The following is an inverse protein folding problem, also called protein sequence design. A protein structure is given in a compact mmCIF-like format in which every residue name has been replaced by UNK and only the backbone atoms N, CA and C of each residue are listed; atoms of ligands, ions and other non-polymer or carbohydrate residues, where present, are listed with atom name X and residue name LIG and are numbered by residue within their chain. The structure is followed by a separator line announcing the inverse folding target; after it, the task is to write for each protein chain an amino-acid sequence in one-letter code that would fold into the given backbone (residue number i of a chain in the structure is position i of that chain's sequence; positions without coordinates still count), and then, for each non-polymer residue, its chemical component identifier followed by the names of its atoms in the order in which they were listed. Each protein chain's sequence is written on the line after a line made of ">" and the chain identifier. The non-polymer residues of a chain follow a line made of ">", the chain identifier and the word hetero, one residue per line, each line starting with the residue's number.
data_IF_672576045833
#
_entry.id   IF_672576045833
#
_cell.length_a   1.000
_cell.length_b   1.000
_cell.length_c   1.000
_cell.angle_alpha   90.00
_cell.angle_beta   90.00
_cell.angle_gamma   90.00
#
_symmetry.space_group_name_H-M   'P 1'
#
loop_
_entity.id
_entity.type
_entity.pdbx_description
1 polymer ?
#
# COMPACT_ATOMS: atom_id res chain seq x y z
N UNK A 1 22.38 -52.13 -43.18
CA UNK A 1 23.62 -50.93 -42.96
C UNK A 1 22.64 -49.83 -42.47
N UNK A 2 21.80 -49.44 -43.33
CA UNK A 2 21.27 -48.11 -43.03
C UNK A 2 19.80 -47.96 -41.63
N UNK A 3 19.83 -49.42 -41.29
CA UNK A 3 18.35 -49.46 -39.95
C UNK A 3 19.16 -49.08 -38.55
N UNK A 4 20.42 -48.81 -38.31
CA UNK A 4 21.29 -48.89 -37.11
C UNK A 4 21.61 -47.59 -37.09
N UNK A 5 21.75 -46.66 -38.20
CA UNK A 5 22.23 -45.43 -37.70
C UNK A 5 21.18 -44.77 -37.64
N UNK A 6 19.61 -44.95 -38.46
CA UNK A 6 18.55 -44.40 -37.71
C UNK A 6 18.34 -44.62 -36.20
N UNK A 7 18.53 -45.81 -35.52
CA UNK A 7 18.12 -45.61 -34.52
C UNK A 7 18.79 -44.84 -33.68
N UNK A 8 20.33 -44.36 -33.30
CA UNK A 8 20.65 -44.05 -32.96
C UNK A 8 20.54 -42.83 -33.02
N UNK A 9 20.27 -42.40 -34.34
CA UNK A 9 19.76 -40.44 -34.22
C UNK A 9 18.47 -40.61 -33.39
N UNK A 10 17.18 -41.27 -33.48
CA UNK A 10 16.16 -41.12 -32.36
C UNK A 10 16.21 -41.37 -31.12
N UNK A 11 17.71 -42.24 -30.98
CA UNK A 11 17.59 -41.61 -29.25
C UNK A 11 18.42 -40.63 -28.78
N UNK A 12 19.40 -40.00 -29.32
CA UNK A 12 19.73 -38.61 -29.33
C UNK A 12 19.17 -37.50 -29.16
N UNK A 13 18.32 -37.55 -30.20
CA UNK A 13 16.85 -36.81 -30.35
C UNK A 13 16.03 -36.50 -29.17
N UNK A 14 15.66 -37.84 -28.58
CA UNK A 14 14.95 -38.37 -27.45
C UNK A 14 15.48 -37.83 -26.46
N UNK A 15 17.06 -38.14 -25.97
CA UNK A 15 18.08 -37.73 -24.54
C UNK A 15 17.87 -36.34 -24.64
N UNK A 16 18.29 -35.43 -26.04
CA UNK A 16 17.95 -33.89 -25.91
C UNK A 16 16.68 -33.42 -25.89
N UNK A 17 15.85 -33.73 -25.84
CA UNK A 17 14.64 -33.19 -25.33
C UNK A 17 13.95 -33.49 -23.79
N UNK A 18 15.10 -34.72 -23.10
CA UNK A 18 14.68 -35.09 -21.99
C UNK A 18 15.62 -34.01 -21.23
N UNK A 19 16.65 -33.66 -21.16
CA UNK A 19 17.82 -32.72 -20.47
C UNK A 19 17.07 -31.05 -21.27
N UNK A 20 16.50 -30.66 -22.03
CA UNK A 20 15.63 -29.58 -22.59
C UNK A 20 14.24 -29.24 -21.31
N UNK A 21 13.53 -30.18 -20.95
CA UNK A 21 12.66 -30.58 -20.17
C UNK A 21 12.87 -30.15 -18.85
N UNK A 22 13.98 -30.81 -18.04
CA UNK A 22 14.29 -30.86 -16.73
C UNK A 22 15.38 -29.21 -16.61
N UNK A 23 15.76 -28.35 -17.17
CA UNK A 23 15.82 -27.37 -16.90
C UNK A 23 15.34 -25.89 -16.73
N UNK A 24 14.40 -26.24 -17.41
CA UNK A 24 13.17 -25.39 -16.86
C UNK A 24 12.38 -25.48 -15.62
N UNK A 25 12.68 -26.35 -14.71
CA UNK A 25 11.98 -26.61 -13.41
C UNK A 25 12.82 -26.14 -12.35
N UNK A 26 14.09 -25.72 -12.34
CA UNK A 26 14.89 -24.35 -11.17
C UNK A 26 14.60 -22.95 -11.49
N UNK A 27 13.39 -22.83 -11.04
CA UNK A 27 12.04 -21.75 -10.65
C UNK A 27 13.08 -21.39 -9.29
N UNK A 28 14.30 -19.90 -9.64
CA UNK A 28 14.80 -19.62 -8.66
C UNK A 28 13.82 -19.15 -7.40
N UNK A 29 14.03 -20.18 -6.55
CA UNK A 29 13.55 -19.63 -5.17
C UNK A 29 13.88 -18.41 -4.49
N UNK A 30 12.88 -17.61 -5.23
CA UNK A 30 13.89 -15.98 -4.77
C UNK A 30 13.33 -15.82 -3.31
N UNK A 31 14.71 -15.11 -3.18
CA UNK A 31 14.89 -15.02 -1.58
C UNK A 31 12.95 -14.05 -0.71
N UNK A 32 13.05 -15.05 -0.48
CA UNK A 32 11.72 -15.11 0.44
C UNK A 32 11.76 -13.89 1.54
N UNK A 33 11.10 -12.47 1.20
CA UNK A 33 11.05 -11.68 2.17
C UNK A 33 10.00 -12.09 3.43
N UNK A 34 11.02 -11.95 4.66
CA UNK A 34 10.27 -11.71 5.55
C UNK A 34 8.57 -11.12 5.29
N UNK A 35 7.65 -11.83 6.06
CA UNK A 35 6.48 -11.46 6.10
C UNK A 35 6.13 -11.80 7.05
N UNK A 36 4.83 -11.01 7.60
CA UNK A 36 3.39 -11.84 8.35
C UNK A 36 2.11 -11.11 8.05
N UNK A 37 1.27 -11.78 8.96
CA UNK A 37 -0.31 -11.21 8.40
C UNK A 37 -0.78 -11.00 9.55
N UNK A 38 -1.42 -9.46 10.07
CA UNK A 38 -2.63 -8.66 10.64
C UNK A 38 -3.81 -9.05 9.88
N UNK A 39 -4.95 -9.65 10.83
CA UNK A 39 -6.78 -9.38 10.60
C UNK A 39 -6.83 -8.40 11.40
N UNK A 40 -7.40 -7.25 10.31
CA UNK A 40 -7.85 -5.97 11.24
C UNK A 40 -9.51 -6.47 11.66
N UNK A 41 -9.64 -5.57 13.01
CA UNK A 41 -10.81 -5.92 13.48
C UNK A 41 -12.11 -5.15 12.21
N UNK A 42 -11.46 -3.76 11.86
CA UNK A 42 -12.54 -3.17 10.68
C UNK A 42 -11.37 -2.48 10.00
N UNK A 43 -11.68 -1.30 8.84
CA UNK A 43 -10.74 -0.70 7.81
C UNK A 43 -11.66 0.52 7.97
N UNK A 44 -11.35 1.56 8.27
CA UNK A 44 -11.71 3.28 7.76
C UNK A 44 -10.82 3.59 6.68
N UNK A 45 -11.44 4.23 5.71
CA UNK A 45 -11.12 4.95 4.74
C UNK A 45 -10.08 6.29 5.51
N UNK A 46 -8.89 5.95 4.84
CA UNK A 46 -8.29 7.32 5.20
C UNK A 46 -8.03 7.83 3.77
N UNK A 47 -7.95 9.18 4.00
CA UNK A 47 -7.84 10.31 2.60
C UNK A 47 -6.47 10.97 2.60
N UNK A 48 -5.81 10.62 3.68
CA UNK A 48 -4.89 11.65 4.10
C UNK A 48 -3.67 11.53 2.73
N UNK A 49 -3.12 12.58 2.66
CA UNK A 49 -2.34 12.88 1.52
C UNK A 49 -3.07 13.34 0.13
N UNK A 50 -4.12 12.89 -0.23
CA UNK A 50 -4.97 13.43 -1.49
C UNK A 50 -5.18 14.81 -1.20
N UNK A 51 -5.05 15.48 -2.44
CA UNK A 51 -5.13 17.07 -2.44
C UNK A 51 -6.26 17.72 -2.18
N UNK A 52 -7.50 16.92 -2.71
CA UNK A 52 -8.78 17.60 -2.09
C UNK A 52 -9.34 16.68 -0.49
N UNK A 53 -8.34 16.24 0.44
CA UNK A 53 -9.03 15.71 1.68
C UNK A 53 -10.03 16.50 2.27
N UNK A 54 -9.13 17.83 2.61
CA UNK A 54 -9.73 18.81 3.38
C UNK A 54 -9.39 19.96 2.72
N UNK A 55 -10.36 20.84 3.26
CA UNK A 55 -10.54 22.44 2.67
C UNK A 55 -11.24 23.21 3.95
N UNK A 56 -11.48 24.69 3.15
CA UNK A 56 -12.24 25.51 3.75
C UNK A 56 -13.85 25.12 4.15
N UNK A 57 -14.53 25.33 4.88
CA UNK A 57 -15.84 25.53 5.24
C UNK A 57 -16.57 25.59 3.66
N UNK A 58 -17.22 25.02 3.25
CA UNK A 58 -18.34 25.07 2.38
C UNK A 58 -17.75 24.48 1.02
N UNK A 59 -16.55 23.90 0.95
CA UNK A 59 -15.80 23.32 0.02
C UNK A 59 -16.26 21.37 0.13
N UNK A 60 -16.39 20.44 -1.06
CA UNK A 60 -16.29 19.85 -1.27
C UNK A 60 -15.36 18.89 -0.87
N UNK A 61 -14.87 18.15 0.08
CA UNK A 61 -14.14 17.59 0.48
C UNK A 61 -14.04 16.29 0.88
N UNK A 62 -12.91 15.33 0.71
CA UNK A 62 -13.53 13.72 1.35
C UNK A 62 -12.99 13.68 2.51
N UNK A 63 -13.17 14.10 3.22
CA UNK A 63 -13.17 14.14 4.58
C UNK A 63 -13.65 15.29 5.54
N UNK A 64 -13.84 14.99 6.65
CA UNK A 64 -14.49 16.42 8.02
C UNK A 64 -12.32 16.87 8.42
N UNK A 65 -12.96 17.98 9.06
CA UNK A 65 -11.69 18.48 9.19
C UNK A 65 -11.89 17.89 10.87
N UNK A 66 -12.40 16.90 11.59
CA UNK A 66 -12.53 16.61 12.68
C UNK A 66 -11.82 14.97 12.60
N UNK A 67 -11.78 14.50 11.46
CA UNK A 67 -11.14 13.62 11.26
C UNK A 67 -9.44 13.45 10.85
N UNK A 68 -9.39 14.95 10.77
CA UNK A 68 -7.37 15.11 10.92
C UNK A 68 -6.80 15.30 11.83
N UNK A 69 -7.21 14.65 12.87
CA UNK A 69 -6.96 15.13 14.36
C UNK A 69 -6.43 13.60 14.64
N UNK A 70 -5.31 13.97 15.78
CA UNK A 70 -4.59 12.68 16.55
C UNK A 70 -5.50 12.35 17.41
N UNK A 71 -6.40 10.93 17.29
CA UNK A 71 -7.31 10.20 17.84
C UNK A 71 -6.18 10.19 19.59
N UNK A 72 -7.10 10.18 20.66
CA UNK A 72 -6.63 10.22 22.22
C UNK A 72 -5.68 11.05 22.26
N UNK A 73 -5.15 12.14 21.90
CA UNK A 73 -4.28 13.06 22.38
C UNK A 73 -5.02 14.49 22.89
N UNK A 74 -4.34 14.75 24.39
CA UNK A 74 -4.84 15.44 25.17
C UNK A 74 -4.96 16.72 24.61
N UNK A 75 -4.56 17.47 23.51
CA UNK A 75 -4.18 18.66 23.05
C UNK A 75 -4.80 18.68 21.67
N UNK A 76 -5.63 17.53 20.88
CA UNK A 76 -6.01 17.50 20.13
C UNK A 76 -5.42 17.80 18.21
N UNK A 77 -4.16 17.62 18.50
CA UNK A 77 -2.97 17.63 17.57
C UNK A 77 -3.55 17.16 16.56
N UNK A 78 -3.05 18.33 14.97
CA UNK A 78 -3.61 18.38 13.57
C UNK A 78 -2.48 17.75 13.15
N UNK A 79 -3.13 16.39 12.49
CA UNK A 79 -1.99 15.63 11.88
C UNK A 79 -2.35 15.53 10.20
N UNK A 80 -3.61 15.59 10.16
CA UNK A 80 -3.79 15.35 8.60
C UNK A 80 -3.49 16.56 7.46
N UNK A 81 -2.99 17.28 7.84
CA UNK A 81 -3.39 18.69 7.07
C UNK A 81 -1.72 19.51 7.43
N UNK A 82 -1.16 20.37 6.67
CA UNK A 82 -0.48 21.33 7.15
C UNK A 82 -0.88 22.55 7.67
N UNK A 83 0.04 22.87 8.96
CA UNK A 83 -0.59 24.36 9.91
C UNK A 83 0.71 24.57 9.73
N UNK A 84 0.51 26.09 10.01
CA UNK A 84 1.70 27.53 10.07
C UNK A 84 1.94 27.21 11.64
N UNK A 85 2.81 27.98 12.08
CA UNK A 85 3.10 28.81 13.57
C UNK A 85 1.76 29.31 14.74
N UNK A 86 0.74 29.60 13.71
CA UNK A 86 0.02 30.13 14.46
C UNK A 86 -1.43 28.78 14.56
N UNK A 87 -1.04 27.76 14.00
CA UNK A 87 -2.08 26.51 13.74
C UNK A 87 -3.42 26.54 13.15
N UNK A 88 -2.66 27.46 11.78
CA UNK A 88 -4.00 27.96 10.76
C UNK A 88 -3.44 27.20 9.74
N UNK A 89 -4.27 26.58 8.74
CA UNK A 89 -4.32 25.22 7.66
C UNK A 89 -3.55 25.98 6.96
N UNK A 90 -2.77 25.46 5.87
CA UNK A 90 -1.44 26.26 4.86
C UNK A 90 -2.53 25.61 3.42
N UNK A 91 -3.21 26.55 3.10
CA UNK A 91 -3.41 25.93 1.71
C UNK A 91 -2.85 25.91 0.22
N UNK A 92 -3.15 25.02 -0.63
CA UNK A 92 -2.30 25.10 -1.96
C UNK A 92 -2.80 26.38 -2.87
N UNK A 93 -1.30 26.44 -3.49
CA UNK A 93 -1.77 27.53 -4.18
C UNK A 93 -2.38 27.80 -5.59
N UNK A 94 -2.18 28.68 -6.14
CA UNK A 94 -2.53 28.37 -7.68
C UNK A 94 -2.24 27.58 -9.02
N UNK A 95 -1.32 26.80 -8.51
CA UNK A 95 -0.19 26.54 -9.43
C UNK A 95 -0.68 24.70 -9.33
N UNK A 96 -0.89 24.07 -8.21
CA UNK A 96 -1.59 23.43 -7.14
C UNK A 96 -2.86 22.70 -7.53
N UNK A 97 -3.26 21.66 -7.11
CA UNK A 97 -4.00 20.24 -7.82
C UNK A 97 -5.51 20.84 -7.82
N UNK A 98 -5.40 21.25 -6.27
CA UNK A 98 -6.90 21.74 -5.86
C UNK A 98 -6.53 23.23 -4.97
N UNK A 99 -6.04 24.54 -5.67
CA UNK A 99 -6.55 25.78 -5.06
C UNK A 99 -7.54 26.12 -3.89
N UNK A 100 -6.46 26.47 -2.80
CA UNK A 100 -7.40 27.06 -1.16
C UNK A 100 -7.64 25.53 -0.49
N UNK A 101 -7.70 24.39 -1.42
CA UNK A 101 -7.93 22.86 -0.24
C UNK A 101 -6.57 23.21 0.42
N UNK A 102 -6.57 22.49 2.01
CA UNK A 102 -5.52 22.38 2.68
C UNK A 102 -4.48 21.41 2.02
N UNK A 103 -3.20 21.49 2.56
CA UNK A 103 -2.43 20.70 2.17
C UNK A 103 -2.30 19.75 2.86
N UNK A 104 -2.70 18.49 2.84
CA UNK A 104 -2.70 17.38 2.83
C UNK A 104 -1.94 16.56 3.22
N UNK A 105 -1.57 15.57 4.47
CA UNK A 105 -0.35 15.16 4.59
C UNK A 105 -0.26 13.08 4.87
N UNK A 106 0.75 13.07 4.55
CA UNK A 106 1.09 11.65 4.79
C UNK A 106 2.29 11.03 5.60
N UNK A 107 2.50 10.38 5.99
CA UNK A 107 4.26 9.82 6.84
C UNK A 107 5.18 9.78 6.10
N UNK A 108 4.94 8.94 4.76
CA UNK A 108 5.46 8.45 3.79
C UNK A 108 5.84 9.67 2.72
N UNK A 109 6.73 10.01 2.37
CA UNK A 109 6.71 11.38 1.69
C UNK A 109 8.03 11.47 0.59
N UNK A 110 8.06 11.88 -0.56
CA UNK A 110 8.85 12.02 -1.88
C UNK A 110 10.13 12.78 -1.07
N UNK A 111 11.20 11.87 -0.71
CA UNK A 111 12.18 12.53 0.28
C UNK A 111 13.38 13.39 -0.84
N UNK A 112 12.81 13.20 -2.49
CA UNK A 112 13.80 14.24 -3.31
C UNK A 112 12.66 15.76 -3.64
N UNK A 113 11.43 15.59 -2.92
CA UNK A 113 10.73 16.82 -2.99
C UNK A 113 10.81 17.37 -1.51
N UNK A 114 12.10 18.60 -1.77
CA UNK A 114 12.63 19.31 -0.36
C UNK A 114 11.08 20.61 0.40
N UNK A 115 10.00 20.56 -0.81
CA UNK A 115 9.19 21.67 -0.61
C UNK A 115 8.16 20.90 0.42
N UNK A 116 8.13 21.37 1.61
CA UNK A 116 6.89 21.05 2.26
C UNK A 116 5.83 21.04 1.95
N UNK A 117 5.08 22.38 0.71
CA UNK A 117 4.19 22.71 0.80
C UNK A 117 3.61 22.29 -0.48
N UNK A 118 4.23 21.41 -1.38
CA UNK A 118 4.04 20.77 -2.72
C UNK A 118 3.19 20.00 -2.17
N UNK A 119 1.35 19.90 -2.69
CA UNK A 119 0.89 18.39 -2.16
C UNK A 119 1.38 17.12 -2.68
N UNK A 120 1.96 17.23 -4.02
CA UNK A 120 2.87 15.88 -4.65
C UNK A 120 4.09 15.39 -3.72
N UNK A 121 3.95 15.87 -2.53
CA UNK A 121 5.35 15.12 -1.88
C UNK A 121 5.16 14.27 -1.13
N UNK A 122 3.27 14.35 -0.42
CA UNK A 122 2.32 13.32 -0.19
C UNK A 122 1.72 12.29 -0.95
N UNK A 123 1.65 11.09 0.13
CA UNK A 123 1.01 9.67 -1.01
C UNK A 123 -0.55 10.21 -1.27
N UNK A 124 -1.15 10.38 -2.64
CA UNK A 124 -2.36 10.38 -2.98
C UNK A 124 -3.15 9.21 -2.44
N UNK A 125 -3.64 9.21 -1.27
CA UNK A 125 -4.60 8.58 -1.17
C UNK A 125 -5.56 8.04 -1.90
N UNK A 126 -5.95 8.56 -3.26
CA UNK A 126 -7.19 8.38 -4.49
C UNK A 126 -6.30 7.91 -5.67
N UNK A 127 -4.90 7.37 -5.55
CA UNK A 127 -4.01 6.80 -6.50
C UNK A 127 -3.33 6.09 -5.82
N UNK A 128 -2.87 5.89 -4.82
CA UNK A 128 -2.16 4.43 -4.33
C UNK A 128 -2.66 4.14 -3.07
N UNK A 129 -2.35 2.87 -2.80
CA UNK A 129 -3.14 1.89 -2.39
C UNK A 129 -1.81 1.90 -1.28
N UNK A 130 -2.40 2.90 0.47
CA UNK A 130 -1.65 2.34 1.64
C UNK A 130 -2.15 1.69 2.20
N UNK A 131 -1.30 1.42 3.77
CA UNK A 131 -2.11 1.20 4.51
C UNK A 131 -1.92 1.68 5.72
N UNK A 132 -2.13 1.95 7.22
CA UNK A 132 -2.09 2.56 8.21
C UNK A 132 -1.00 1.84 8.99
N UNK A 133 0.09 2.46 9.66
CA UNK A 133 1.28 1.37 10.34
C UNK A 133 0.61 1.90 11.90
N UNK A 134 0.07 0.60 12.42
CA UNK A 134 -0.53 0.40 13.78
C UNK A 134 1.15 0.14 14.89
N UNK A 135 0.46 -0.19 16.46
CA UNK A 135 1.77 -0.33 16.76
C UNK A 135 2.07 -2.10 16.91
N UNK A 136 1.22 -2.42 16.62
CA UNK A 136 1.52 -3.83 16.32
C UNK A 136 2.59 -4.49 15.33
N UNK A 137 2.27 -3.52 13.93
CA UNK A 137 3.41 -3.49 13.01
C UNK A 137 4.84 -2.94 13.13
N UNK A 138 4.53 -1.67 13.64
CA UNK A 138 5.76 -0.91 14.41
C UNK A 138 6.50 -1.70 15.18
N UNK A 139 5.96 -2.46 16.63
CA UNK A 139 6.53 -3.64 17.07
C UNK A 139 7.36 -4.82 16.49
N UNK A 140 6.98 -5.02 15.41
CA UNK A 140 7.66 -6.38 14.37
C UNK A 140 8.54 -5.65 13.51
N UNK A 141 8.60 -4.06 13.55
CA UNK A 141 10.10 -3.86 12.62
C UNK A 141 9.76 -2.90 11.22
N UNK A 142 8.06 -2.99 11.06
CA UNK A 142 7.75 -2.49 9.79
C UNK A 142 8.23 -1.04 10.00
N UNK A 143 8.39 -0.32 8.82
CA UNK A 143 8.67 0.80 8.49
C UNK A 143 7.46 1.57 7.59
N UNK A 144 7.67 3.11 7.90
CA UNK A 144 7.03 3.67 7.04
C UNK A 144 7.64 3.82 5.73
N UNK A 145 6.95 3.28 4.17
CA UNK A 145 7.26 3.21 3.03
C UNK A 145 7.93 1.60 2.95
N UNK A 146 7.37 0.98 3.74
CA UNK A 146 7.41 -0.65 3.47
C UNK A 146 6.43 -1.28 2.53
N UNK A 147 6.68 -2.52 2.06
CA UNK A 147 5.32 -3.08 0.97
C UNK A 147 4.83 -3.83 2.03
N UNK A 148 3.47 -3.81 1.48
CA UNK A 148 2.42 -4.43 2.15
C UNK A 148 1.30 -5.27 1.10
N UNK A 149 1.03 -6.30 1.36
CA UNK A 149 0.06 -6.94 0.20
C UNK A 149 -1.56 -7.24 1.18
N UNK A 150 -2.65 -6.95 0.66
CA UNK A 150 -4.03 -6.71 1.67
C UNK A 150 -4.74 -7.45 0.11
N UNK A 151 -5.75 -7.86 1.41
CA UNK A 151 -6.68 -9.23 0.97
C UNK A 151 -7.96 -9.13 1.75
N UNK A 152 -8.89 -9.11 0.57
CA UNK A 152 -10.46 -8.89 1.21
C UNK A 152 -10.97 -9.98 1.70
N UNK A 153 -11.22 -10.64 2.38
CA UNK A 153 -12.05 -12.18 2.67
C UNK A 153 -13.67 -12.04 1.73
N UNK A 154 -14.15 -10.60 1.83
CA UNK A 154 -15.73 -10.61 1.45
C UNK A 154 -15.25 -10.67 -0.30
N UNK A 155 -14.23 -9.92 -0.44
CA UNK A 155 -14.50 -9.64 -2.54
C UNK A 155 -13.31 -10.54 -3.04
N UNK A 156 -12.62 -11.36 -2.17
CA UNK A 156 -11.64 -12.52 -2.69
C UNK A 156 -10.56 -11.59 -3.58
N UNK A 157 -10.19 -10.22 -3.89
CA UNK A 157 -9.22 -9.41 -4.02
C UNK A 157 -8.51 -9.51 -2.98
N UNK A 158 -7.28 -9.06 -3.73
CA UNK A 158 -5.62 -9.13 -3.31
C UNK A 158 -5.18 -8.07 -3.99
N UNK A 159 -4.27 -7.15 -3.20
CA UNK A 159 -3.80 -5.99 -4.02
C UNK A 159 -2.05 -5.55 -3.34
N UNK A 160 -1.18 -5.00 -4.11
CA UNK A 160 0.18 -4.82 -3.12
C UNK A 160 -0.38 -2.92 -2.89
N UNK A 161 0.36 -2.54 -1.60
CA UNK A 161 -0.09 -1.48 -0.85
C UNK A 161 1.34 -1.04 -0.43
N UNK A 162 1.49 0.23 -0.16
CA UNK A 162 2.46 0.50 0.72
C UNK A 162 3.01 1.12 2.27
N UNK A 163 3.19 0.59 3.15
CA UNK A 163 3.11 1.36 4.17
C UNK A 163 2.58 2.85 3.93
N UNK A 164 1.97 3.54 4.16
CA UNK A 164 1.81 5.11 3.45
C UNK A 164 1.93 6.02 4.66
N UNK A 165 0.49 5.69 5.97
CA UNK A 165 0.81 6.57 6.94
C UNK A 165 0.93 5.83 8.10
N UNK A 166 0.73 6.95 9.40
CA UNK A 166 0.73 6.66 10.80
C UNK A 166 -0.10 7.29 11.48
N UNK A 167 -0.56 7.19 13.06
CA UNK A 167 -1.34 7.87 13.55
C UNK A 167 -2.11 7.43 14.27
N UNK A 168 -2.97 6.20 13.44
CA UNK A 168 -4.00 5.12 14.24
C UNK A 168 -2.74 4.57 14.90
N UNK A 169 -3.20 4.02 16.27
CA UNK A 169 -2.75 2.95 17.07
C UNK A 169 -2.38 1.59 16.64
N UNK A 170 -3.77 1.11 16.28
CA UNK A 170 -4.74 -0.38 15.98
C UNK A 170 -4.18 -0.06 14.70
N UNK A 171 -3.87 0.44 13.31
CA UNK A 171 -3.15 0.81 12.01
C UNK A 171 -4.46 0.14 11.60
N UNK A 172 -5.95 0.09 11.95
CA UNK A 172 -7.23 -0.26 11.17
C UNK A 172 -7.64 0.65 10.44
N UNK A 173 -6.71 1.23 9.05
CA UNK A 173 -7.16 2.80 8.27
C UNK A 173 -6.19 2.33 6.90
N UNK A 174 -7.21 1.99 5.62
CA UNK A 174 -6.65 2.25 4.71
C UNK A 174 -6.48 3.34 3.21
N UNK A 175 -5.99 3.61 2.32
CA UNK A 175 -6.51 4.56 1.60
C UNK A 175 -7.79 4.12 0.94
N UNK A 176 -8.68 5.31 0.43
CA UNK A 176 -9.50 5.14 0.19
C UNK A 176 -9.22 4.37 -1.39
N UNK A 177 -8.36 4.78 -2.29
CA UNK A 177 -8.19 3.82 -3.41
C UNK A 177 -7.77 2.42 -3.42
N UNK A 178 -7.05 2.01 -1.96
CA UNK A 178 -6.85 0.55 -1.60
C UNK A 178 -8.35 -0.22 -1.50
N UNK A 179 -9.12 0.68 -0.87
CA UNK A 179 -10.21 -0.41 -0.29
C UNK A 179 -11.06 -0.12 -1.72
N UNK A 180 -11.18 1.07 -2.89
CA UNK A 180 -11.66 0.69 -4.00
C UNK A 180 -11.34 -0.19 -4.97
N UNK A 181 -9.84 -0.70 -4.76
CA UNK A 181 -9.12 -1.53 -5.71
C UNK A 181 -9.10 -2.88 -4.69
N UNK A 182 -10.40 -2.99 -3.62
CA UNK A 182 -10.23 -4.42 -2.98
C UNK A 182 -12.33 -4.20 -3.38
N UNK A 183 -12.60 -3.81 -3.90
CA UNK A 183 -13.79 -4.21 -4.14
C UNK A 183 -14.89 -3.05 -4.07
N UNK A 184 -14.59 -2.59 -2.75
CA UNK A 184 -15.50 -1.71 -1.85
C UNK A 184 -15.85 -0.11 -2.89
N UNK A 185 -17.36 -0.02 -2.78
CA UNK A 185 -17.66 1.01 -3.64
C UNK A 185 -17.94 2.55 -2.80
N UNK A 186 -16.87 2.84 -2.06
CA UNK A 186 -16.18 3.68 -1.33
C UNK A 186 -16.02 5.23 -1.93
N UNK A 187 -16.66 6.26 -1.36
CA UNK A 187 -16.75 7.74 -1.95
C UNK A 187 -15.86 8.21 -1.36
N UNK A 188 -15.34 8.15 0.23
CA UNK A 188 -14.86 9.60 1.06
C UNK A 188 -14.24 8.82 2.28
N UNK A 189 -13.74 9.10 2.61
CA UNK A 189 -13.05 9.28 4.58
C UNK A 189 -14.20 9.24 5.72
N UNK A 190 -15.56 10.40 5.51
CA UNK A 190 -16.34 11.02 6.43
C UNK A 190 -16.47 9.96 7.60
N UNK A 191 -17.13 8.91 6.68
CA UNK A 191 -17.71 7.47 7.64
C UNK A 191 -17.49 6.24 6.74
N UNK A 192 -16.85 6.40 5.80
CA UNK A 192 -16.74 5.38 4.85
C UNK A 192 -15.84 3.86 5.80
N UNK A 193 -16.04 2.97 5.75
CA UNK A 193 -15.55 1.89 6.56
C UNK A 193 -15.86 0.07 6.59
N UNK A 194 -14.56 -0.99 6.84
CA UNK A 194 -15.25 -2.37 6.40
C UNK A 194 -15.38 -2.49 7.89
N UNK A 195 -16.37 -2.29 8.76
CA UNK A 195 -16.98 -2.52 9.65
C UNK A 195 -16.80 -4.09 10.28
N UNK A 196 -16.15 -5.36 9.41
CA UNK A 196 -16.04 -6.52 10.04
C UNK A 196 -14.53 -6.88 9.75
N UNK A 197 -14.37 -8.00 10.71
CA UNK A 197 -12.68 -8.62 10.61
C UNK A 197 -12.25 -9.19 9.01
N UNK A 198 -12.37 -8.75 7.78
CA UNK A 198 -12.44 -9.64 6.49
C UNK A 198 -11.11 -8.62 6.16
N UNK A 199 -10.80 -8.07 6.43
CA UNK A 199 -9.34 -7.72 5.65
C UNK A 199 -8.02 -8.00 6.22
N UNK A 200 -7.39 -8.47 5.43
CA UNK A 200 -6.02 -9.46 5.81
C UNK A 200 -5.03 -8.64 5.06
N UNK A 201 -3.65 -7.79 5.91
CA UNK A 201 -2.47 -7.11 5.97
C UNK A 201 -1.68 -7.76 5.83
N UNK A 202 -0.59 -8.77 4.90
CA UNK A 202 0.62 -8.87 5.23
C UNK A 202 1.77 -8.05 4.69
N UNK A 203 2.17 -7.90 5.82
CA UNK A 203 3.85 -6.87 5.74
C UNK A 203 4.61 -7.44 5.34
N UNK A 204 5.62 -6.60 4.98
CA UNK A 204 7.07 -6.96 4.44
C UNK A 204 8.07 -6.09 5.07
N UNK A 205 8.70 -6.45 6.45
CA UNK A 205 9.20 -5.31 6.95
C UNK A 205 11.18 -5.40 6.19
N UNK A 206 11.57 -4.17 6.36
CA UNK A 206 12.60 -3.61 5.18
C UNK A 206 12.63 -3.53 3.77
N UNK A 207 11.42 -3.56 3.36
CA UNK A 207 11.00 -4.36 2.09
C UNK A 207 11.39 -2.72 0.82
N UNK A 208 11.62 -1.91 1.38
CA UNK A 208 11.70 -0.92 0.29
C UNK A 208 13.05 0.10 1.52
N UNK A 209 13.83 -0.44 1.47
CA UNK A 209 15.45 0.75 2.60
C UNK A 209 15.70 1.52 1.77
N UNK A 210 15.71 1.69 0.17
CA UNK A 210 16.05 3.23 -0.28
C UNK A 210 15.01 4.18 -0.11
N UNK A 211 13.27 3.97 0.49
CA UNK A 211 12.78 4.57 0.71
C UNK A 211 12.08 5.20 -0.76
N UNK A 212 11.99 4.66 -1.72
CA UNK A 212 11.64 4.43 -3.31
C UNK A 212 10.36 5.21 -2.85
N UNK A 213 9.66 6.15 -3.82
CA UNK A 213 8.30 6.74 -3.27
C UNK A 213 7.90 6.42 -4.52
N UNK A 214 6.58 6.52 -4.93
CA UNK A 214 5.44 6.07 -6.20
C UNK A 214 4.75 7.02 -6.32
N UNK A 215 4.41 7.24 -7.73
CA UNK A 215 3.62 8.53 -7.94
C UNK A 215 2.23 7.61 -8.37
N UNK A 216 2.44 6.20 -9.14
CA UNK A 216 1.55 5.45 -9.52
C UNK A 216 1.05 4.19 -9.01
N UNK A 217 0.26 3.86 -8.35
CA UNK A 217 0.42 2.15 -8.72
C UNK A 217 0.45 1.18 -9.30
N UNK A 218 0.82 1.64 -10.57
CA UNK A 218 1.42 0.56 -11.62
C UNK A 218 2.96 0.75 -11.11
N UNK A 219 3.52 1.67 -10.83
CA UNK A 219 5.15 1.57 -10.37
C UNK A 219 5.09 0.93 -8.96
N UNK A 220 4.34 1.14 -8.17
CA UNK A 220 4.31 0.12 -6.66
C UNK A 220 3.66 -1.03 -7.03
N UNK A 221 2.91 -1.39 -8.16
CA UNK A 221 2.88 -3.17 -8.38
C UNK A 221 4.36 -3.41 -8.83
N UNK A 222 4.69 -2.80 -9.90
CA UNK A 222 5.90 -3.14 -10.88
C UNK A 222 7.27 -3.57 -9.51
N UNK A 223 7.12 -2.52 -8.98
CA UNK A 223 8.34 -2.67 -7.43
C UNK A 223 7.95 -3.99 -6.76
N UNK A 224 7.23 -4.24 -6.15
CA UNK A 224 6.40 -5.24 -5.54
C UNK A 224 6.59 -6.71 -6.40
N UNK A 225 6.47 -6.27 -7.40
CA UNK A 225 6.31 -8.25 -7.88
C UNK A 225 8.49 -8.03 -8.48
N UNK A 226 8.96 -6.96 -8.41
CA UNK A 226 10.41 -7.16 -8.87
C UNK A 226 11.15 -7.88 -7.56
N UNK A 227 10.45 -7.53 -6.42
CA UNK A 227 11.21 -8.07 -5.62
C UNK A 227 10.62 -9.64 -4.95
N UNK A 228 9.67 -10.05 -5.60
CA UNK A 228 8.90 -11.31 -5.80
C UNK A 228 8.05 -11.33 -4.23
N UNK A 229 7.12 -10.06 -3.99
CA UNK A 229 6.16 -10.12 -3.38
C UNK A 229 5.05 -10.96 -3.77
N UNK A 230 4.08 -11.23 -3.02
CA UNK A 230 3.09 -12.09 -3.33
C UNK A 230 1.55 -11.18 -2.65
N UNK A 231 0.60 -11.23 -3.53
CA UNK A 231 -0.52 -10.43 -3.29
C UNK A 231 -2.01 -11.89 -3.43
N UNK A 232 -1.23 -13.42 -3.48
CA UNK A 232 -2.30 -14.49 -3.07
C UNK A 232 -1.81 -14.65 -1.56
N UNK A 233 -2.83 -14.71 -1.30
CA UNK A 233 -3.41 -15.57 0.33
C UNK A 233 -4.03 -16.83 0.58
N UNK A 234 -3.93 -17.24 -0.45
CA UNK A 234 -4.27 -19.31 -0.77
C UNK A 234 -3.65 -19.68 0.17
N UNK A 235 -2.17 -20.09 0.48
CA UNK A 235 -1.64 -20.91 1.64
C UNK A 235 -1.77 -20.30 2.89
N UNK A 236 -1.74 -19.38 3.43
CA UNK A 236 -1.56 -19.05 4.49
C UNK A 236 -2.54 -19.11 5.55
N UNK A 237 -2.49 -20.25 6.52
CA UNK A 237 -3.60 -20.61 7.56
C UNK A 237 -3.26 -19.07 8.84
N UNK A 238 -4.62 -18.33 9.16
CA UNK A 238 -4.97 -17.14 9.31
C UNK A 238 -4.68 -17.85 10.72
N UNK A 239 -3.71 -17.02 11.27
CA UNK A 239 -3.65 -16.73 12.85
C UNK A 239 -4.60 -16.27 13.06
N UNK A 240 -5.42 -16.13 13.74
CA UNK A 240 -6.51 -15.33 14.74
C UNK A 240 -5.71 -15.19 15.78
N UNK A 241 -5.89 -14.17 16.51
CA UNK A 241 -5.21 -13.58 17.62
C UNK A 241 -5.72 -12.42 17.86
#
# INVERSE_FOLDING_TARGET
>A
MFSRIFNYVLLLIAVAFALSGAVATLAQKGKQHPSFEVLTHRMDVDVDGAPNAYGPPGTQTLDILLNAHYLNRADNEIVGYLIDEQKRPIPQGPKDPFPGYYISQTAFTDIENQNQRDPRKYVDARNINYVVRGNAARRRGVRVGDFASVFSKRTRMGVFAIVGDTGNPTGDEGSLHLLRDLGYPFLDGKTDSVDQPEIVIRFYPNSNPKHQFFFTQSELNEAAMKLGLSRDFSSAPIAYR
#
